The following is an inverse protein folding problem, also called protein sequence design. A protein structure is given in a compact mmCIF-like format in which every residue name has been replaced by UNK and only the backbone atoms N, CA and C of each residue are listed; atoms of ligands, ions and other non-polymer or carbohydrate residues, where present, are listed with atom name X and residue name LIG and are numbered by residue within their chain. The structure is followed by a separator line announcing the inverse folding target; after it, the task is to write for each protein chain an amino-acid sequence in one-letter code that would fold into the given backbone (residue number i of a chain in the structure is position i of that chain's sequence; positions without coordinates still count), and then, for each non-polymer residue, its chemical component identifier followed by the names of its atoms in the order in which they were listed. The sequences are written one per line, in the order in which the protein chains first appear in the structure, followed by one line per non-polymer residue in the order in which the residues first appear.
data_IF_045571999354
#
_entry.id   IF_045571999354
#
_cell.length_a   1.000
_cell.length_b   1.000
_cell.length_c   1.000
_cell.angle_alpha   90.00
_cell.angle_beta   90.00
_cell.angle_gamma   90.00
#
_symmetry.space_group_name_H-M   'P 1'
#
loop_
_entity.id
_entity.type
_entity.pdbx_description
1 polymer ?
#
# COMPACT_ATOMS: atom_id res chain seq x y z
N UNK A 1 -29.67 -16.12 58.30
CA UNK A 1 -30.05 -17.89 57.67
C UNK A 1 -28.82 -17.72 56.69
N UNK A 2 -28.10 -18.75 56.84
CA UNK A 2 -26.70 -19.04 55.73
C UNK A 2 -27.75 -20.60 54.92
N UNK A 3 -27.62 -19.55 53.83
CA UNK A 3 -28.00 -20.76 52.25
C UNK A 3 -26.00 -20.99 51.83
N UNK A 4 -25.79 -22.10 51.79
CA UNK A 4 -24.63 -22.32 50.86
C UNK A 4 -25.82 -23.83 49.82
N UNK A 5 -25.70 -23.54 48.59
CA UNK A 5 -25.39 -24.85 47.78
C UNK A 5 -24.62 -24.74 46.64
N UNK A 6 -24.09 -25.75 46.24
CA UNK A 6 -23.07 -25.97 44.78
C UNK A 6 -22.81 -25.68 43.97
N UNK A 7 -21.70 -25.23 43.49
CA UNK A 7 -20.90 -25.28 42.14
C UNK A 7 -21.28 -26.29 41.51
N UNK A 8 -22.06 -26.14 39.99
CA UNK A 8 -22.72 -27.06 39.15
C UNK A 8 -21.40 -27.07 38.08
N UNK A 9 -20.17 -27.50 37.76
CA UNK A 9 -19.31 -27.04 36.99
C UNK A 9 -19.98 -27.83 35.60
N UNK A 10 -20.78 -26.95 34.61
CA UNK A 10 -20.49 -27.49 33.61
C UNK A 10 -19.56 -26.67 32.58
N UNK A 11 -18.19 -27.14 32.98
CA UNK A 11 -17.11 -26.71 31.30
C UNK A 11 -18.33 -27.22 29.91
N UNK A 12 -18.98 -26.23 30.18
CA UNK A 12 -19.11 -25.92 28.58
C UNK A 12 -17.84 -24.91 27.77
N UNK A 13 -16.97 -25.11 27.07
CA UNK A 13 -16.15 -24.32 26.35
C UNK A 13 -17.07 -23.31 26.06
N UNK A 14 -17.61 -22.40 26.52
CA UNK A 14 -18.25 -20.92 25.70
C UNK A 14 -16.39 -20.61 24.77
N UNK A 15 -16.13 -20.98 23.53
CA UNK A 15 -15.11 -20.19 22.75
C UNK A 15 -15.80 -19.03 22.75
N UNK A 16 -15.61 -17.96 23.51
CA UNK A 16 -15.80 -16.12 22.84
C UNK A 16 -14.70 -16.39 22.07
N UNK A 17 -15.22 -16.36 20.33
CA UNK A 17 -15.25 -15.42 19.51
C UNK A 17 -14.70 -14.44 20.02
N UNK A 18 -13.63 -13.91 19.99
CA UNK A 18 -13.12 -12.61 20.31
C UNK A 18 -13.45 -11.79 18.65
N UNK A 19 -14.56 -11.00 18.86
CA UNK A 19 -14.57 -10.32 17.32
C UNK A 19 -13.63 -9.42 17.95
N UNK A 20 -12.18 -9.14 17.42
CA UNK A 20 -11.32 -8.16 17.22
C UNK A 20 -12.04 -7.07 16.49
N UNK A 21 -12.36 -6.00 17.57
CA UNK A 21 -12.88 -4.63 16.67
C UNK A 21 -11.90 -4.16 15.51
N UNK A 22 -11.97 -4.43 14.65
CA UNK A 22 -11.15 -3.34 13.18
C UNK A 22 -11.34 -2.10 14.05
N UNK A 23 -9.95 -2.14 13.90
CA UNK A 23 -9.37 -0.95 14.59
C UNK A 23 -9.53 0.53 12.98
N UNK A 24 -10.48 0.80 13.27
CA UNK A 24 -11.12 2.26 12.36
C UNK A 24 -9.90 3.20 12.67
N UNK A 25 -8.64 3.50 11.93
CA UNK A 25 -7.94 4.41 12.16
C UNK A 25 -8.63 5.06 10.42
N UNK A 26 -9.06 6.67 11.19
CA UNK A 26 -9.63 7.60 10.22
C UNK A 26 -8.46 8.54 9.28
N UNK A 27 -7.63 8.72 8.77
CA UNK A 27 -7.03 9.88 7.77
C UNK A 27 -7.20 10.16 6.25
N UNK A 28 -6.69 10.76 5.92
CA UNK A 28 -6.55 11.45 4.64
C UNK A 28 -6.34 10.64 3.39
N UNK A 29 -6.98 10.36 2.44
CA UNK A 29 -6.70 10.14 1.44
C UNK A 29 -6.35 11.45 0.18
N UNK A 30 -5.08 10.95 -0.88
CA UNK A 30 -4.55 11.86 -1.27
C UNK A 30 -4.75 10.56 -2.73
N UNK A 31 -4.37 11.17 -3.99
CA UNK A 31 -3.74 10.67 -5.28
C UNK A 31 -2.33 10.72 -5.85
N UNK A 32 -1.62 9.88 -6.22
CA UNK A 32 -0.43 10.33 -6.78
C UNK A 32 0.17 9.38 -7.51
N UNK A 33 1.11 9.77 -8.59
CA UNK A 33 1.75 8.62 -9.31
C UNK A 33 3.12 8.85 -9.45
N UNK A 34 4.65 8.99 -9.27
CA UNK A 34 6.09 9.55 -9.59
C UNK A 34 6.47 8.72 -10.27
N UNK A 35 6.09 7.29 -10.89
CA UNK A 35 6.60 6.18 -11.43
C UNK A 35 7.57 5.75 -10.89
N UNK A 36 8.20 6.12 -9.02
CA UNK A 36 9.24 5.50 -8.98
C UNK A 36 9.25 3.90 -8.50
N UNK A 37 10.25 3.22 -8.81
CA UNK A 37 9.79 2.13 -8.04
C UNK A 37 9.63 1.95 -7.03
N UNK A 38 8.58 1.01 -6.43
CA UNK A 38 7.83 0.84 -5.25
C UNK A 38 8.67 0.52 -4.50
N UNK A 39 8.76 1.25 -3.17
CA UNK A 39 9.72 0.59 -1.69
C UNK A 39 9.41 -0.76 -1.52
N UNK A 40 8.63 -1.53 -1.30
CA UNK A 40 8.16 -2.75 -1.43
C UNK A 40 9.00 -3.41 -2.71
N UNK A 41 9.26 -3.30 -3.36
CA UNK A 41 10.34 -4.02 -4.62
C UNK A 41 11.88 -3.75 -3.91
N UNK A 42 12.34 -2.97 -3.17
CA UNK A 42 13.73 -2.73 -2.91
C UNK A 42 13.86 -4.51 -1.85
N UNK A 43 15.16 -5.01 -2.54
CA UNK A 43 15.50 -6.41 -2.09
C UNK A 43 16.91 -5.81 -0.83
N UNK A 44 16.70 -6.08 0.30
CA UNK A 44 17.63 -6.97 1.08
C UNK A 44 17.80 -7.68 0.76
N UNK A 45 18.73 -9.14 1.25
CA UNK A 45 18.65 -10.35 0.80
C UNK A 45 17.74 -11.21 1.65
N UNK A 46 16.96 -10.33 2.56
CA UNK A 46 16.29 -11.43 3.59
C UNK A 46 15.74 -12.34 2.80
N UNK A 47 15.83 -13.55 2.75
CA UNK A 47 14.87 -14.55 2.27
C UNK A 47 13.33 -14.48 2.77
N UNK A 48 13.66 -14.52 3.92
CA UNK A 48 12.32 -15.12 4.96
C UNK A 48 11.03 -13.80 4.52
N UNK A 49 11.50 -12.71 4.11
CA UNK A 49 10.27 -11.34 3.38
C UNK A 49 10.33 -12.13 1.99
N UNK A 50 10.85 -12.55 1.20
CA UNK A 50 10.42 -12.83 -0.20
C UNK A 50 9.61 -14.21 0.35
N UNK A 51 9.70 -15.02 0.98
CA UNK A 51 9.03 -16.01 0.91
C UNK A 51 7.69 -16.06 1.79
N UNK A 52 7.70 -15.29 3.05
CA UNK A 52 6.14 -15.10 3.71
C UNK A 52 5.46 -14.21 3.03
N UNK A 53 5.46 -12.86 2.11
CA UNK A 53 4.81 -12.00 1.96
C UNK A 53 5.07 -11.43 0.66
N UNK A 54 6.30 -12.27 -0.17
CA UNK A 54 6.56 -11.68 -1.42
C UNK A 54 7.15 -9.79 -1.53
N UNK A 55 7.19 -9.50 -3.19
CA UNK A 55 7.73 -8.18 -3.34
C UNK A 55 6.76 -7.17 -4.48
N UNK A 56 6.58 -6.04 -4.60
CA UNK A 56 6.34 -5.63 -5.38
C UNK A 56 7.07 -5.94 -6.54
N UNK A 57 6.21 -6.34 -7.88
CA UNK A 57 6.60 -6.41 -8.66
C UNK A 57 7.03 -4.73 -9.38
N UNK A 58 8.06 -4.96 -10.03
CA UNK A 58 8.53 -3.55 -11.15
C UNK A 58 8.50 -4.14 -12.39
N UNK A 59 8.27 -2.55 -13.18
CA UNK A 59 8.53 -2.91 -14.71
C UNK A 59 9.71 -1.88 -15.17
N UNK A 60 10.17 -2.36 -16.75
CA UNK A 60 11.45 -1.40 -17.24
C UNK A 60 10.52 -0.34 -17.87
N UNK A 61 11.33 0.67 -18.74
CA UNK A 61 10.87 1.95 -18.99
C UNK A 61 10.01 2.28 -19.89
N UNK A 62 9.51 0.81 -21.01
CA UNK A 62 8.73 0.24 -21.46
C UNK A 62 7.03 -0.08 -21.17
N UNK A 63 7.16 0.06 -19.50
CA UNK A 63 6.00 -0.78 -18.63
C UNK A 63 6.45 -2.48 -18.75
N UNK A 64 7.44 -2.97 -18.91
CA UNK A 64 7.22 -4.34 -19.26
C UNK A 64 7.52 -4.77 -18.14
N UNK A 65 7.44 -5.56 -17.48
CA UNK A 65 7.20 -6.83 -16.12
C UNK A 65 8.68 -7.10 -15.86
N UNK A 66 9.23 -6.73 -15.27
CA UNK A 66 10.89 -7.17 -14.72
C UNK A 66 10.42 -8.59 -13.64
N UNK A 67 12.00 -9.31 -14.04
CA UNK A 67 11.48 -10.71 -13.36
C UNK A 67 12.25 -10.03 -12.16
N UNK A 68 11.82 -11.09 -11.07
CA UNK A 68 12.03 -10.97 -9.72
C UNK A 68 13.46 -10.52 -9.39
N UNK A 69 14.65 -11.45 -10.01
CA UNK A 69 15.49 -10.57 -9.79
C UNK A 69 16.16 -9.17 -10.09
N UNK A 70 15.74 -8.90 -11.48
CA UNK A 70 16.12 -7.51 -11.99
C UNK A 70 15.06 -6.51 -11.07
N UNK A 71 13.72 -7.15 -10.71
CA UNK A 71 12.97 -5.70 -9.95
C UNK A 71 13.57 -5.64 -8.50
N UNK A 72 14.45 -6.79 -8.24
CA UNK A 72 14.62 -6.47 -6.70
C UNK A 72 16.12 -5.30 -6.66
N UNK A 73 17.15 -6.03 -7.60
CA UNK A 73 18.46 -5.12 -7.25
C UNK A 73 18.17 -3.97 -8.34
N UNK A 74 17.60 -3.90 -9.70
CA UNK A 74 17.52 -2.67 -10.33
C UNK A 74 16.99 -1.20 -9.67
N UNK A 75 17.95 0.00 -10.02
CA UNK A 75 18.02 1.20 -8.92
C UNK A 75 16.70 1.81 -9.71
N UNK A 76 15.89 2.65 -8.70
CA UNK A 76 14.88 3.09 -9.37
C UNK A 76 14.65 4.31 -10.21
N UNK A 77 14.28 4.38 -11.52
CA UNK A 77 14.22 5.42 -12.70
C UNK A 77 14.49 6.49 -11.46
N UNK A 78 13.70 6.98 -10.69
CA UNK A 78 13.55 8.14 -9.70
C UNK A 78 15.30 8.82 -9.61
N UNK A 79 16.34 7.82 -9.81
CA UNK A 79 17.66 7.88 -9.63
C UNK A 79 18.66 7.87 -10.80
N UNK A 80 19.24 8.94 -10.96
CA UNK A 80 20.04 9.34 -12.32
C UNK A 80 20.69 7.44 -12.78
N UNK A 81 20.37 6.99 -14.06
CA UNK A 81 20.92 5.64 -14.50
C UNK A 81 20.00 4.78 -13.89
N UNK A 82 18.23 4.69 -13.54
CA UNK A 82 17.79 3.70 -12.57
C UNK A 82 16.86 3.09 -14.01
N UNK A 83 16.50 1.76 -13.94
CA UNK A 83 15.71 0.99 -14.83
C UNK A 83 14.74 0.61 -14.08
N UNK A 84 13.74 0.77 -13.25
CA UNK A 84 13.17 0.54 -12.40
C UNK A 84 12.17 1.28 -12.21
N UNK A 85 11.19 0.98 -12.59
CA UNK A 85 9.53 1.87 -12.68
C UNK A 85 8.31 1.38 -11.73
N UNK A 86 7.68 1.92 -11.41
CA UNK A 86 6.58 1.43 -11.37
C UNK A 86 5.54 0.80 -12.31
N UNK A 87 5.21 -0.13 -12.62
CA UNK A 87 4.23 -0.74 -13.51
C UNK A 87 2.92 -0.30 -13.74
N UNK A 88 2.35 0.06 -14.86
CA UNK A 88 0.85 0.74 -15.04
C UNK A 88 0.00 -0.54 -14.35
N UNK A 89 -0.01 -1.52 -13.75
CA UNK A 89 -0.75 -2.49 -13.83
C UNK A 89 -1.22 -1.80 -12.21
N UNK A 90 -0.85 -1.16 -11.47
CA UNK A 90 -0.87 -0.41 -10.39
C UNK A 90 -2.12 0.70 -10.10
N UNK A 91 -2.30 0.96 -11.36
CA UNK A 91 -3.87 2.13 -11.66
C UNK A 91 -5.00 1.15 -10.96
N UNK A 92 -5.70 2.16 -10.52
CA UNK A 92 -7.52 1.79 -9.57
C UNK A 92 -8.30 1.35 -10.79
N UNK A 93 -8.39 -0.02 -10.22
CA UNK A 93 -9.62 -0.99 -10.87
C UNK A 93 -11.12 -0.60 -10.41
N UNK A 94 -11.92 0.07 -10.99
CA UNK A 94 -13.08 -0.20 -10.41
C UNK A 94 -13.89 -1.44 -10.70
N UNK A 95 -14.74 -2.44 -9.72
CA UNK A 95 -15.10 -3.57 -10.22
C UNK A 95 -16.24 -3.79 -9.69
N UNK A 96 -16.83 -3.06 -9.21
CA UNK A 96 -17.96 -2.14 -8.72
C UNK A 96 -18.66 -0.59 -8.58
N UNK A 97 -19.92 -0.58 -8.93
CA UNK A 97 -20.33 0.66 -8.41
C UNK A 97 -19.99 1.40 -7.10
N UNK A 98 -19.69 0.70 -6.41
CA UNK A 98 -19.37 0.87 -4.71
C UNK A 98 -17.81 0.20 -4.64
N UNK A 99 -17.35 -0.43 -5.16
CA UNK A 99 -15.66 -1.28 -5.22
C UNK A 99 -15.13 -0.78 -6.20
N UNK A 100 -13.71 -0.40 -5.50
CA UNK A 100 -12.29 -0.23 -6.50
C UNK A 100 -11.26 -1.28 -5.45
N UNK A 101 -10.30 -2.14 -6.66
CA UNK A 101 -8.77 -2.43 -6.38
C UNK A 101 -8.00 -1.35 -6.89
N UNK A 102 -6.76 -1.67 -5.56
CA UNK A 102 -5.85 -0.67 -6.51
C UNK A 102 -4.77 -0.71 -5.67
N UNK A 103 -3.89 0.18 -5.67
CA UNK A 103 -2.17 0.31 -4.65
C UNK A 103 -2.25 1.47 -4.35
N UNK A 104 -1.17 1.46 -2.72
CA UNK A 104 -1.22 2.99 -2.61
C UNK A 104 0.11 3.00 -1.41
N UNK A 105 0.12 4.50 -1.45
CA UNK A 105 1.51 5.00 -0.69
C UNK A 105 0.93 4.68 0.91
N UNK A 106 1.15 4.60 2.02
CA UNK A 106 1.20 4.70 3.45
C UNK A 106 2.00 5.62 3.88
N UNK A 107 2.05 6.39 4.29
CA UNK A 107 2.53 7.27 5.07
C UNK A 107 3.28 6.96 6.27
N UNK A 108 4.44 7.13 6.45
CA UNK A 108 5.04 6.41 7.44
C UNK A 108 6.67 6.50 7.50
N UNK A 109 7.12 6.75 9.11
CA UNK A 109 8.17 7.36 9.10
C UNK A 109 9.22 5.95 8.51
N UNK A 110 8.41 4.99 8.85
CA UNK A 110 9.86 4.18 8.56
C UNK A 110 9.73 3.51 6.75
N UNK A 111 10.40 4.23 6.03
CA UNK A 111 10.80 4.46 4.50
C UNK A 111 11.18 2.91 3.97
N UNK A 112 11.27 2.15 5.20
CA UNK A 112 12.37 0.67 4.32
C UNK A 112 11.54 -0.35 3.86
N UNK A 113 12.31 -1.09 3.05
CA UNK A 113 11.37 -2.19 2.51
C UNK A 113 10.83 -3.36 3.03
N UNK A 114 11.65 -3.35 4.28
CA UNK A 114 11.33 -4.43 5.60
C UNK A 114 10.29 -4.18 6.37
N UNK A 115 9.33 -2.70 6.01
CA UNK A 115 8.57 -1.91 6.62
C UNK A 115 7.16 -3.10 7.02
N UNK A 116 6.22 -3.50 7.82
CA UNK A 116 5.17 -4.24 8.07
C UNK A 116 4.25 -3.86 7.16
N UNK A 117 4.23 -3.34 6.87
CA UNK A 117 2.57 -2.67 5.82
C UNK A 117 2.99 -3.37 4.26
N UNK A 118 4.23 -3.25 3.66
CA UNK A 118 4.62 -3.73 2.43
C UNK A 118 3.97 -4.91 2.40
N UNK A 119 3.14 -4.65 1.09
CA UNK A 119 2.29 -6.27 0.65
C UNK A 119 1.20 -6.59 1.56
N UNK A 120 0.70 -5.63 2.53
CA UNK A 120 -0.46 -5.78 3.42
C UNK A 120 -1.75 -5.35 2.48
N UNK A 121 -2.85 -5.37 2.47
CA UNK A 121 -4.24 -4.61 1.89
C UNK A 121 -5.14 -4.14 2.91
N UNK A 122 -5.30 -3.49 2.81
CA UNK A 122 -6.69 -2.60 3.53
C UNK A 122 -7.63 -2.16 3.09
N UNK A 123 -8.98 -2.35 3.69
CA UNK A 123 -10.31 -1.68 2.96
C UNK A 123 -10.37 -0.51 3.31
N UNK A 124 -10.69 0.29 2.64
CA UNK A 124 -10.81 2.02 2.87
C UNK A 124 -12.21 2.05 2.26
N UNK A 125 -13.12 2.89 3.51
CA UNK A 125 -14.43 3.41 3.06
C UNK A 125 -14.10 5.38 3.42
N UNK A 126 -14.42 5.45 2.28
CA UNK A 126 -14.52 7.09 1.90
C UNK A 126 -15.63 7.84 3.16
N UNK A 127 -15.72 8.78 4.34
CA UNK A 127 -16.37 9.00 5.12
C UNK A 127 -16.39 10.57 4.50
N UNK A 128 -16.38 11.25 3.74
CA UNK A 128 -16.68 12.43 3.29
C UNK A 128 -16.32 12.53 1.39
N UNK A 129 -16.11 13.42 0.91
CA UNK A 129 -16.58 13.88 -0.53
C UNK A 129 -17.68 12.71 -1.22
N UNK A 130 -17.25 13.23 -3.03
CA UNK A 130 -17.74 12.39 -3.91
C UNK A 130 -18.15 10.81 -3.85
N UNK A 131 -17.21 10.82 -2.96
CA UNK A 131 -16.72 8.64 -2.83
C UNK A 131 -17.48 8.29 -1.93
N UNK A 132 -17.78 9.36 -0.75
CA UNK A 132 -18.89 8.47 0.70
C UNK A 132 -19.50 7.61 0.61
N UNK A 133 -19.04 7.01 1.19
CA UNK A 133 -19.98 5.51 1.34
C UNK A 133 -19.14 4.17 0.48
N UNK A 134 -18.69 4.61 -0.54
CA UNK A 134 -17.83 3.61 -1.62
C UNK A 134 -16.67 2.82 -0.53
N UNK A 135 -16.22 2.12 -1.38
CA UNK A 135 -14.54 1.05 -0.78
C UNK A 135 -13.93 0.72 -1.94
N UNK A 136 -12.79 0.81 -1.35
CA UNK A 136 -11.43 0.09 -1.43
C UNK A 136 -10.58 -0.88 -1.37
N UNK A 137 -10.36 -1.91 -1.71
CA UNK A 137 -9.02 -2.55 -0.84
C UNK A 137 -7.90 -2.03 -1.61
N UNK A 138 -6.92 -1.72 -0.95
CA UNK A 138 -5.49 -0.84 -1.95
C UNK A 138 -4.60 -2.27 -1.17
N UNK A 139 -4.04 -2.32 -2.22
CA UNK A 139 -2.29 -3.13 -1.33
C UNK A 139 -1.01 -2.17 -1.39
N UNK A 140 -0.79 -1.94 0.03
CA UNK A 140 0.52 -1.46 0.38
C UNK A 140 2.16 -1.64 -0.74
N UNK A 141 2.20 -0.63 -1.63
CA UNK A 141 3.59 -1.09 -2.22
C UNK A 141 4.61 -0.71 -1.96
N UNK A 142 4.21 1.29 -1.29
CA UNK A 142 5.21 1.86 -0.88
C UNK A 142 5.22 2.16 0.47
N UNK A 143 5.70 1.95 1.39
CA UNK A 143 5.77 2.82 3.18
C UNK A 143 6.70 4.16 2.63
N UNK A 144 5.85 5.57 2.49
CA UNK A 144 6.39 6.35 2.01
C UNK A 144 6.06 7.46 2.85
N UNK A 145 7.26 8.59 2.67
CA UNK A 145 7.20 10.01 3.45
C UNK A 145 6.26 10.60 2.36
N UNK A 146 5.62 12.06 2.91
CA UNK A 146 5.09 12.72 1.72
C UNK A 146 5.59 14.12 2.47
N UNK A 147 5.30 14.80 1.43
CA UNK A 147 5.95 16.28 1.87
C UNK A 147 4.20 17.27 2.05
N UNK A 148 4.24 18.52 2.74
CA UNK A 148 3.33 19.60 2.79
C UNK A 148 2.46 18.95 4.04
N UNK A 149 0.70 19.09 3.71
CA UNK A 149 -0.55 19.29 5.16
C UNK A 149 -0.71 17.04 4.75
N UNK A 150 0.26 16.35 4.19
CA UNK A 150 0.14 15.14 3.98
C UNK A 150 1.06 14.48 5.23
N UNK A 151 0.33 13.32 6.36
CA UNK A 151 0.46 13.18 7.21
C UNK A 151 0.55 11.45 7.90
N UNK A 152 1.30 11.34 8.58
CA UNK A 152 1.40 9.48 8.79
C UNK A 152 0.16 9.29 9.09
N UNK A 153 -0.17 8.11 8.45
CA UNK A 153 -1.46 7.11 8.58
C UNK A 153 -2.41 7.67 7.36
N UNK A 154 -2.08 9.07 6.49
CA UNK A 154 -2.44 8.95 5.38
C UNK A 154 -2.18 8.19 4.25
N UNK A 155 -3.31 8.36 3.18
CA UNK A 155 -2.29 7.11 2.33
C UNK A 155 -2.96 7.79 0.59
N UNK A 156 -2.08 7.91 0.50
CA UNK A 156 -1.69 8.40 -1.26
C UNK A 156 -2.40 7.17 -2.14
N UNK A 157 -3.60 7.02 -2.85
CA UNK A 157 -3.69 6.07 -3.90
C UNK A 157 -3.27 6.10 -5.00
N UNK A 158 -2.60 5.24 -5.72
CA UNK A 158 -1.89 5.81 -6.77
C UNK A 158 -3.00 5.32 -8.06
N UNK A 159 -2.77 6.33 -9.03
CA UNK A 159 -3.31 6.80 -9.83
C UNK A 159 -2.90 7.94 -10.84
N UNK A 160 -2.85 7.32 -11.92
CA UNK A 160 -1.77 8.31 -13.09
C UNK A 160 -2.60 9.63 -13.62
N UNK A 161 -1.68 10.18 -13.27
CA UNK A 161 -2.17 11.96 -13.52
C UNK A 161 -2.52 12.54 -11.93
N UNK A 162 -2.27 11.67 -11.02
CA UNK A 162 -2.56 11.96 -9.57
C UNK A 162 -1.65 13.06 -8.83
N UNK A 163 -0.58 13.55 -9.35
CA UNK A 163 0.46 14.16 -9.18
C UNK A 163 2.07 13.58 -8.83
N UNK A 164 2.65 14.07 -9.52
CA UNK A 164 4.24 13.51 -8.78
C UNK A 164 5.05 13.26 -7.18
N UNK A 165 4.11 14.97 -6.97
CA UNK A 165 4.44 14.96 -5.31
C UNK A 165 6.14 15.01 -5.20
N UNK A 166 7.07 14.76 -4.00
CA UNK A 166 8.36 15.25 -4.34
C UNK A 166 9.12 14.63 -4.96
N UNK A 167 8.98 13.26 -5.27
CA UNK A 167 10.10 12.63 -6.80
C UNK A 167 9.24 12.69 -8.05
N UNK A 168 9.40 14.02 -8.60
CA UNK A 168 9.20 14.34 -9.57
C UNK A 168 9.80 14.03 -11.09
N UNK A 169 10.90 13.31 -10.77
CA UNK A 169 12.03 13.10 -12.05
C UNK A 169 11.40 11.70 -12.47
N UNK A 170 10.42 11.05 -11.95
CA UNK A 170 10.70 9.24 -12.37
C UNK A 170 9.67 9.46 -13.95
N UNK A 171 8.61 10.17 -13.88
CA UNK A 171 8.02 10.09 -14.53
C UNK A 171 8.67 10.87 -15.94
N UNK A 172 9.22 11.86 -16.07
CA UNK A 172 9.64 12.44 -16.90
C UNK A 172 10.99 11.75 -17.14
N UNK A 173 11.30 10.74 -16.73
CA UNK A 173 11.94 9.98 -16.94
C UNK A 173 11.83 8.43 -17.72
N UNK A 174 10.42 7.89 -17.14
CA UNK A 174 9.94 7.01 -17.95
C UNK A 174 9.44 7.51 -19.35
N UNK A 175 8.88 8.23 -19.38
CA UNK A 175 7.90 8.36 -20.08
C UNK A 175 8.01 9.57 -21.35
N UNK A 176 9.10 10.64 -20.62
CA UNK A 176 9.27 12.25 -21.38
C UNK A 176 8.99 13.38 -20.34
N UNK A 177 9.50 14.20 -20.83
CA UNK A 177 9.24 15.62 -20.18
C UNK A 177 7.36 16.15 -20.11
N UNK A 178 6.90 15.42 -20.80
CA UNK A 178 5.48 15.99 -20.91
C UNK A 178 4.73 15.10 -20.16
N UNK A 179 5.32 14.67 -19.15
CA UNK A 179 4.45 13.86 -17.85
C UNK A 179 5.28 14.14 -16.68
N UNK A 180 4.89 15.26 -16.41
CA UNK A 180 5.50 16.48 -14.90
C UNK A 180 4.29 17.23 -14.62
N UNK A 181 3.48 16.56 -14.20
CA UNK A 181 1.64 17.00 -13.52
C UNK A 181 2.14 17.09 -12.38
#
# INVERSE_FOLDING_TARGET
MLFKLVQLILVGRLVAASVEAAVVTSASSYTGWDCCKPICANGNRNSDLLRSRGVARTCDKDNRPQDLNTGLFATTGCSPGGSSYMCDSYQPVPVADDLSYGFAILVSDNQREDNPNCCKCYEVQWLSGAAVGKKMIVQIVTPGGAGGSVVKDDLIILTPGGGLGYFDQGCPRQYGSRYNW
#
